data_IF_591050783099
#
_entry.id   IF_591050783099
#
_cell.length_a   1.000
_cell.length_b   1.000
_cell.length_c   1.000
_cell.angle_alpha   90.00
_cell.angle_beta   90.00
_cell.angle_gamma   90.00
#
_symmetry.space_group_name_H-M   'P 1'
#
loop_
_entity.id
_entity.type
_entity.pdbx_description
1 polymer ?
#
# COMPACT_ATOMS: atom_id res chain seq x y z
N UNK A 1 78.82 9.37 14.99
CA UNK A 1 78.86 7.66 14.64
C UNK A 1 77.00 7.39 14.18
N UNK A 2 76.29 7.59 12.58
CA UNK A 2 75.18 7.13 12.26
C UNK A 2 74.55 6.14 12.39
N UNK A 3 73.28 5.85 12.80
CA UNK A 3 72.33 4.93 12.76
C UNK A 3 70.90 5.20 12.92
N UNK A 4 70.06 6.44 12.19
CA UNK A 4 68.84 5.64 11.38
C UNK A 4 67.72 5.48 12.26
N UNK A 5 66.93 6.18 12.46
CA UNK A 5 65.67 5.89 13.18
C UNK A 5 64.37 4.83 12.03
N UNK A 6 64.18 3.88 12.49
CA UNK A 6 63.84 3.06 11.81
C UNK A 6 61.97 3.61 12.13
N UNK A 7 61.74 4.14 10.73
CA UNK A 7 60.45 5.20 10.82
C UNK A 7 59.56 3.76 10.05
N UNK A 8 58.89 3.13 11.31
CA UNK A 8 57.82 1.87 10.82
C UNK A 8 56.24 2.66 10.64
N UNK A 9 56.12 2.77 9.22
CA UNK A 9 55.07 3.29 8.89
C UNK A 9 53.69 2.18 9.05
N UNK A 10 52.50 2.63 9.61
CA UNK A 10 51.36 2.04 9.69
C UNK A 10 50.65 1.85 8.01
N UNK A 11 50.08 0.85 8.09
CA UNK A 11 49.25 0.80 7.03
C UNK A 11 47.71 1.86 6.87
N UNK A 12 47.52 2.68 6.01
CA UNK A 12 46.80 3.28 5.82
C UNK A 12 46.20 2.74 5.25
N UNK A 13 44.81 1.69 6.17
CA UNK A 13 43.75 0.81 5.64
C UNK A 13 42.96 1.87 5.03
N UNK A 14 42.69 1.40 3.37
CA UNK A 14 42.14 2.77 2.95
C UNK A 14 40.21 1.67 3.09
N UNK A 15 39.17 2.35 3.84
CA UNK A 15 38.18 2.36 4.05
C UNK A 15 37.79 2.53 3.02
N UNK A 16 37.27 1.80 1.46
CA UNK A 16 37.16 2.09 0.57
C UNK A 16 34.93 2.25 1.21
N UNK A 17 34.78 3.22 1.64
CA UNK A 17 33.34 2.81 1.97
C UNK A 17 32.68 2.46 1.11
N UNK A 18 32.40 1.49 0.59
CA UNK A 18 31.37 0.77 -0.41
C UNK A 18 30.17 1.23 0.51
N UNK A 19 29.84 2.14 -0.41
CA UNK A 19 27.67 2.43 -0.34
C UNK A 19 27.88 1.66 -0.97
N UNK A 20 27.29 0.32 -0.21
CA UNK A 20 26.44 -0.26 -0.65
C UNK A 20 24.77 0.36 -0.97
N UNK A 21 24.39 1.03 -2.06
CA UNK A 21 23.17 1.35 -2.19
C UNK A 21 22.30 -0.13 -2.83
N UNK A 22 21.58 -0.31 -1.22
CA UNK A 22 20.39 -1.20 -1.67
C UNK A 22 19.38 -0.44 -2.13
N UNK A 23 19.32 -0.91 -3.03
CA UNK A 23 18.14 -1.26 -4.63
C UNK A 23 16.72 -1.17 -3.26
N UNK A 24 16.51 -0.56 -2.43
CA UNK A 24 15.44 -0.98 -1.62
C UNK A 24 14.12 -1.20 -2.53
N UNK A 25 13.10 -2.17 -2.73
CA UNK A 25 12.12 -2.23 -3.26
C UNK A 25 11.21 -1.30 -2.39
N UNK A 26 10.86 -0.04 -3.07
CA UNK A 26 9.97 1.18 -2.47
C UNK A 26 8.80 0.49 -2.55
N UNK A 27 7.86 -0.64 -1.86
CA UNK A 27 6.47 -0.06 -1.95
C UNK A 27 5.63 0.96 -2.01
N UNK A 28 5.06 1.27 -3.04
CA UNK A 28 4.43 2.40 -3.08
C UNK A 28 3.10 2.32 -2.05
N UNK A 29 3.23 3.13 -1.02
CA UNK A 29 2.12 3.06 -0.12
C UNK A 29 1.32 4.26 -0.26
N UNK A 30 -0.10 4.84 -0.58
CA UNK A 30 -1.04 5.48 -0.41
C UNK A 30 -1.35 5.77 0.80
N UNK A 31 -1.75 6.38 1.63
CA UNK A 31 -1.80 6.46 2.56
C UNK A 31 -3.37 7.59 3.26
N UNK A 32 -4.38 7.40 3.25
CA UNK A 32 -5.54 7.87 3.59
C UNK A 32 -6.39 7.71 4.97
N UNK A 33 -7.24 9.41 5.14
CA UNK A 33 -7.80 8.84 6.42
C UNK A 33 -9.24 9.75 6.12
N UNK A 34 -10.46 8.89 6.42
CA UNK A 34 -12.01 8.87 6.44
C UNK A 34 -12.60 8.88 7.52
N UNK A 35 -13.57 9.72 7.78
CA UNK A 35 -14.33 9.76 9.00
C UNK A 35 -15.29 9.55 8.48
N UNK A 36 -16.21 8.05 9.68
CA UNK A 36 -17.74 7.95 9.45
C UNK A 36 -18.55 8.08 11.03
N UNK A 37 -19.97 7.98 10.65
CA UNK A 37 -20.46 7.40 12.12
C UNK A 37 -20.63 5.51 11.87
N UNK A 38 -20.55 5.24 13.26
CA UNK A 38 -20.68 3.67 12.85
C UNK A 38 -22.13 3.38 12.71
N UNK A 39 -22.06 2.26 11.94
CA UNK A 39 -23.47 1.91 11.15
C UNK A 39 -23.50 2.40 10.01
N UNK A 40 -22.77 3.60 9.80
CA UNK A 40 -22.84 4.06 8.19
C UNK A 40 -21.65 3.48 7.25
N UNK A 41 -22.28 3.54 6.02
CA UNK A 41 -21.80 2.96 4.76
C UNK A 41 -20.87 4.37 4.36
N UNK A 42 -19.44 3.63 4.02
CA UNK A 42 -18.22 4.76 3.19
C UNK A 42 -17.80 3.83 2.30
N UNK A 43 -16.97 4.89 1.48
CA UNK A 43 -16.36 4.41 0.18
C UNK A 43 -15.13 4.50 0.21
N UNK A 44 -14.38 3.52 0.23
CA UNK A 44 -12.86 3.45 -0.30
C UNK A 44 -12.96 3.23 -1.99
N UNK A 45 -12.62 5.06 -2.78
CA UNK A 45 -12.40 4.50 -4.20
C UNK A 45 -11.40 4.38 -4.70
N UNK A 46 -11.13 3.38 -5.98
CA UNK A 46 -9.98 2.84 -6.46
C UNK A 46 -9.72 2.85 -8.02
N UNK A 47 -8.70 3.59 -8.63
CA UNK A 47 -8.94 3.64 -10.39
C UNK A 47 -8.43 1.31 -10.31
N UNK A 48 -9.32 0.67 -11.27
CA UNK A 48 -8.49 -0.94 -11.32
C UNK A 48 -8.75 -0.79 -13.14
N UNK A 49 -7.67 -1.35 -13.50
CA UNK A 49 -7.70 -1.83 -14.66
C UNK A 49 -6.92 -3.20 -15.05
N UNK A 50 -8.47 -4.19 -15.42
CA UNK A 50 -8.64 -5.23 -15.02
C UNK A 50 -8.30 -6.26 -16.42
N UNK A 51 -7.97 -4.73 -17.74
CA UNK A 51 -7.10 -5.69 -18.70
C UNK A 51 -5.45 -5.58 -18.64
N UNK A 52 -5.02 -5.45 -17.96
CA UNK A 52 -3.43 -5.34 -17.11
C UNK A 52 -3.71 -6.52 -16.54
N UNK A 53 -4.53 -7.28 -16.46
CA UNK A 53 -4.29 -8.49 -15.07
C UNK A 53 -4.54 -8.08 -13.22
N UNK A 54 -4.31 -6.59 -13.33
CA UNK A 54 -4.30 -6.54 -11.95
C UNK A 54 -5.75 -5.55 -11.66
N UNK A 55 -5.54 -6.43 -9.82
CA UNK A 55 -6.68 -5.95 -9.23
C UNK A 55 -6.48 -5.52 -8.09
N UNK A 56 -7.62 -4.46 -7.27
CA UNK A 56 -7.31 -4.36 -5.98
C UNK A 56 -7.49 -5.44 -4.72
N UNK A 57 -7.00 -5.77 -4.15
CA UNK A 57 -7.42 -6.60 -2.84
C UNK A 57 -7.31 -6.41 -1.59
N UNK A 58 -8.56 -6.37 -0.68
CA UNK A 58 -8.27 -5.92 0.19
C UNK A 58 -7.89 -6.90 1.51
N UNK A 59 -7.06 -6.69 2.64
CA UNK A 59 -6.00 -7.62 3.33
C UNK A 59 -6.47 -7.94 4.61
N UNK A 60 -7.33 -8.73 4.91
CA UNK A 60 -8.31 -9.09 6.58
C UNK A 60 -7.24 -10.03 6.90
N UNK A 61 -7.08 -9.75 8.26
CA UNK A 61 -7.11 -11.40 9.04
C UNK A 61 -7.85 -12.04 9.47
N UNK A 62 -8.76 -10.87 9.70
CA UNK A 62 -9.33 -11.45 10.85
C UNK A 62 -10.77 -12.40 9.97
N UNK A 63 -11.42 -13.14 11.00
CA UNK A 63 -12.50 -13.73 10.17
C UNK A 63 -14.13 -12.74 9.67
N UNK A 64 -14.58 -12.77 9.29
CA UNK A 64 -15.83 -11.76 8.71
C UNK A 64 -16.60 -11.48 9.88
N UNK A 65 -17.01 -12.23 10.71
CA UNK A 65 -18.08 -11.92 11.86
C UNK A 65 -17.32 -11.54 12.56
N UNK A 66 -15.85 -10.78 13.38
CA UNK A 66 -15.32 -10.28 14.18
C UNK A 66 -14.73 -9.11 13.57
N UNK A 67 -14.51 -8.67 12.16
CA UNK A 67 -13.21 -7.54 11.65
C UNK A 67 -14.78 -6.48 12.06
N UNK A 68 -14.00 -5.35 12.49
CA UNK A 68 -14.88 -4.20 13.25
C UNK A 68 -14.98 -3.44 11.93
N UNK A 69 -14.90 -3.63 10.43
CA UNK A 69 -14.70 -3.18 8.84
C UNK A 69 -15.20 -4.20 8.65
N UNK A 70 -16.38 -4.00 7.89
CA UNK A 70 -17.01 -4.98 7.29
C UNK A 70 -17.30 -4.18 5.42
N UNK A 71 -16.94 -5.10 5.05
CA UNK A 71 -16.99 -5.13 3.22
C UNK A 71 -18.62 -5.56 2.94
N UNK A 72 -19.65 -4.04 2.86
CA UNK A 72 -20.76 -4.69 2.41
C UNK A 72 -21.20 -4.71 0.35
N UNK A 73 -19.99 -3.87 -0.16
CA UNK A 73 -20.19 -4.47 -1.83
C UNK A 73 -19.27 -3.53 -2.60
N UNK A 74 -18.84 -3.85 -3.53
CA UNK A 74 -18.34 -3.55 -4.44
C UNK A 74 -18.81 -3.21 -5.55
N UNK A 75 -18.25 -1.61 -6.39
CA UNK A 75 -18.99 -1.38 -7.27
C UNK A 75 -18.29 -0.61 -8.55
N UNK A 76 -18.52 -1.01 -9.99
CA UNK A 76 -17.78 -0.50 -10.54
C UNK A 76 -18.42 0.97 -11.27
N UNK A 77 -17.86 2.38 -11.31
CA UNK A 77 -18.90 3.44 -11.79
C UNK A 77 -18.37 3.87 -13.30
N UNK A 78 -19.55 3.39 -13.60
CA UNK A 78 -20.10 3.38 -15.16
C UNK A 78 -20.40 4.84 -15.60
N UNK A 79 -19.47 5.69 -15.69
CA UNK A 79 -19.67 6.96 -16.47
C UNK A 79 -20.13 7.43 -17.75
N UNK A 80 -21.78 7.18 -17.43
CA UNK A 80 -22.15 7.51 -18.96
C UNK A 80 -21.83 8.78 -19.92
N UNK A 81 -21.22 9.92 -19.34
CA UNK A 81 -20.69 10.39 -20.44
C UNK A 81 -19.13 10.26 -21.07
N UNK A 82 -18.31 9.04 -20.95
CA UNK A 82 -17.37 8.80 -21.22
C UNK A 82 -17.16 7.88 -22.13
N UNK A 83 -16.73 7.91 -23.42
CA UNK A 83 -16.63 7.23 -24.45
C UNK A 83 -15.67 5.95 -23.83
N UNK A 84 -16.71 4.54 -23.57
CA UNK A 84 -15.72 3.44 -23.09
C UNK A 84 -14.75 3.25 -23.99
N UNK A 85 -13.60 3.24 -24.09
CA UNK A 85 -12.40 2.57 -24.66
C UNK A 85 -12.41 1.17 -24.09
N UNK A 86 -12.14 0.17 -25.08
CA UNK A 86 -11.87 -0.92 -24.81
C UNK A 86 -10.07 -1.03 -24.31
N UNK A 87 -9.97 -1.63 -23.27
CA UNK A 87 -8.58 -1.64 -22.66
C UNK A 87 -8.38 -0.25 -21.46
N UNK A 88 -9.50 0.29 -21.34
CA UNK A 88 -9.75 1.40 -20.34
C UNK A 88 -9.94 0.83 -18.80
N UNK A 89 -9.18 1.53 -17.71
CA UNK A 89 -9.33 1.00 -16.66
C UNK A 89 -11.08 1.92 -16.48
N UNK A 90 -11.22 1.40 -15.22
CA UNK A 90 -12.72 1.86 -14.35
C UNK A 90 -12.41 1.97 -13.06
N UNK A 91 -13.06 3.43 -12.45
CA UNK A 91 -12.94 3.98 -10.97
C UNK A 91 -13.90 2.35 -11.01
N UNK A 92 -13.29 2.27 -9.00
CA UNK A 92 -14.31 1.02 -8.30
C UNK A 92 -14.64 1.92 -7.28
N UNK A 93 -15.42 1.93 -6.34
CA UNK A 93 -16.09 1.55 -5.39
C UNK A 93 -16.18 0.36 -3.92
N UNK A 94 -15.25 0.55 -3.35
CA UNK A 94 -15.51 -0.96 -2.24
C UNK A 94 -15.93 -0.12 -1.44
N UNK A 95 -17.47 -0.46 -0.68
CA UNK A 95 -18.53 0.18 0.20
C UNK A 95 -18.20 -0.78 1.49
N UNK A 96 -17.66 0.01 2.41
CA UNK A 96 -17.64 -0.37 3.68
C UNK A 96 -18.22 -0.13 5.01
N UNK A 97 -18.18 -0.61 5.80
CA UNK A 97 -19.06 0.04 7.19
C UNK A 97 -18.62 -0.14 8.31
N UNK A 98 -18.18 0.71 9.48
CA UNK A 98 -17.54 0.29 10.56
C UNK A 98 -18.59 -0.18 11.33
N UNK A 99 -18.85 -1.08 12.25
CA UNK A 99 -19.65 -1.59 13.46
C UNK A 99 -19.50 -1.50 14.36
N UNK A 100 -18.14 -0.88 15.17
CA UNK A 100 -17.85 -0.38 16.22
C UNK A 100 -16.83 1.02 16.33
N UNK A 101 -17.38 1.77 17.32
CA UNK A 101 -16.30 2.97 17.26
C UNK A 101 -14.68 3.05 17.72
N UNK A 102 -14.13 4.01 17.18
CA UNK A 102 -12.76 3.87 17.27
C UNK A 102 -12.30 4.31 16.35
N UNK A 103 -10.66 3.51 15.90
CA UNK A 103 -9.78 4.01 14.89
C UNK A 103 -9.47 2.89 14.49
N UNK A 104 -9.79 2.88 12.81
CA UNK A 104 -9.27 1.16 12.08
C UNK A 104 -8.91 1.50 11.10
N UNK A 105 -8.33 0.10 10.53
CA UNK A 105 -7.52 0.12 9.12
C UNK A 105 -7.77 -0.73 8.29
N UNK A 106 -7.99 -0.34 7.09
CA UNK A 106 -8.11 -1.08 5.72
C UNK A 106 -6.95 -0.95 4.91
N UNK A 107 -6.41 -2.13 4.95
CA UNK A 107 -5.10 -2.47 4.20
C UNK A 107 -5.62 -2.91 3.07
N UNK A 108 -5.10 -2.17 1.56
CA UNK A 108 -5.29 -2.81 0.23
C UNK A 108 -4.32 -2.97 -0.95
N UNK A 109 -3.80 -3.85 -1.71
CA UNK A 109 -2.66 -4.19 -2.57
C UNK A 109 -3.43 -4.32 -3.37
N UNK A 110 -2.82 -3.78 -4.70
CA UNK A 110 -3.16 -3.73 -5.84
C UNK A 110 -1.93 -4.64 -6.68
N UNK A 111 -2.22 -5.77 -7.01
CA UNK A 111 -1.36 -6.62 -8.17
C UNK A 111 -1.77 -7.86 -8.63
N UNK A 112 -1.40 -8.08 -9.65
CA UNK A 112 -1.73 -9.60 -10.43
C UNK A 112 -1.71 -10.42 -9.57
N UNK A 113 -2.53 -11.55 -9.17
CA UNK A 113 -2.89 -12.88 -8.21
C UNK A 113 -2.03 -13.63 -8.53
N UNK A 114 -1.64 -13.73 -9.73
CA UNK A 114 -0.42 -14.54 -10.18
C UNK A 114 1.10 -14.17 -10.36
N UNK A 115 1.56 -12.70 -9.69
CA UNK A 115 2.75 -12.27 -9.37
C UNK A 115 3.21 -12.53 -8.03
N UNK A 116 4.76 -12.35 -7.40
CA UNK A 116 5.40 -12.70 -6.22
C UNK A 116 5.80 -11.34 -5.85
N UNK A 117 5.44 -10.48 -6.56
CA UNK A 117 6.21 -9.25 -6.37
C UNK A 117 5.10 -8.54 -5.56
N UNK A 118 5.57 -7.53 -4.84
CA UNK A 118 4.67 -7.16 -3.93
C UNK A 118 4.37 -5.77 -4.80
N UNK A 119 2.62 -5.49 -4.66
CA UNK A 119 1.94 -4.59 -5.45
C UNK A 119 2.31 -3.12 -4.85
N UNK A 120 1.29 -1.95 -5.58
CA UNK A 120 1.16 -0.67 -4.90
C UNK A 120 -0.07 -0.93 -3.44
N UNK A 121 0.44 -0.46 -2.32
CA UNK A 121 -0.30 -0.17 -1.49
C UNK A 121 -1.53 0.38 -1.14
N UNK A 122 -2.39 0.44 -0.21
CA UNK A 122 -3.31 1.44 -0.50
C UNK A 122 -3.53 1.43 1.53
N UNK A 123 -3.52 2.27 2.52
CA UNK A 123 -4.02 2.27 3.83
C UNK A 123 -4.72 3.09 4.29
N UNK A 124 -6.10 2.88 4.81
CA UNK A 124 -6.59 3.49 4.94
C UNK A 124 -7.43 3.65 6.09
N UNK A 125 -6.68 4.99 7.41
CA UNK A 125 -7.19 4.77 8.47
C UNK A 125 -8.95 5.17 8.55
N UNK A 126 -9.69 4.48 9.67
CA UNK A 126 -11.19 4.84 9.60
C UNK A 126 -11.18 5.40 11.37
N UNK A 127 -11.97 6.74 10.92
CA UNK A 127 -12.00 7.28 12.45
C UNK A 127 -13.86 7.55 12.49
N UNK A 128 -14.43 5.99 13.33
CA UNK A 128 -15.35 5.77 13.44
C UNK A 128 -16.27 6.35 14.93
N UNK A 129 -16.90 7.82 14.22
CA UNK A 129 -17.79 8.43 15.68
C UNK A 129 -18.68 7.29 16.02
N UNK A 130 -19.08 7.16 17.18
CA UNK A 130 -20.27 6.58 17.97
C UNK A 130 -22.15 7.05 17.35
#
# INVERSE_FOLDING_TARGET
MYAKKALLALPLFIILCTMQMSAQNSETVEKRTLTTPVGKEFSVKVYENGTTGSLWFWLTNDAPTHNPIQLVRKETIVKKTKKMLVGSGQDVNWIFQATTPGTHHISMVYKRPWEQSIGQYLEVTVEAAA
#
